data_IF_935980605953
#
_entry.id   IF_935980605953
#
_cell.length_a   1.000
_cell.length_b   1.000
_cell.length_c   1.000
_cell.angle_alpha   90.00
_cell.angle_beta   90.00
_cell.angle_gamma   90.00
#
_symmetry.space_group_name_H-M   'P 1'
#
loop_
_entity.id
_entity.type
_entity.pdbx_description
1 polymer ?
#
# COMPACT_ATOMS: atom_id res chain seq x y z
N UNK A 1 6.65 1.07 -4.32
CA UNK A 1 6.29 0.14 -5.83
C UNK A 1 4.75 -0.29 -5.78
N UNK A 2 4.11 -0.55 -6.83
CA UNK A 2 2.95 -0.65 -6.89
C UNK A 2 2.90 -2.18 -8.43
N UNK A 3 2.65 -3.37 -7.98
CA UNK A 3 2.86 -3.99 -8.97
C UNK A 3 1.55 -3.60 -10.18
N UNK A 4 1.67 -4.25 -11.55
CA UNK A 4 0.72 -3.76 -12.41
C UNK A 4 -0.04 -4.28 -12.42
N UNK A 5 -0.64 -5.53 -12.16
CA UNK A 5 -1.71 -6.73 -11.95
C UNK A 5 -2.50 -5.54 -10.58
N UNK A 6 -1.79 -4.85 -9.49
CA UNK A 6 -2.07 -4.44 -8.32
C UNK A 6 -3.42 -2.93 -8.95
N UNK A 7 -2.37 -2.45 -9.70
CA UNK A 7 -2.66 -1.05 -10.06
C UNK A 7 -3.77 -0.83 -11.31
N UNK A 8 -3.99 -2.32 -12.06
CA UNK A 8 -4.96 -2.81 -12.83
C UNK A 8 -6.39 -2.96 -11.73
N UNK A 9 -6.25 -2.89 -10.84
CA UNK A 9 -7.73 -2.54 -9.49
C UNK A 9 -8.10 -1.25 -9.69
N UNK A 10 -7.63 -0.24 -9.86
CA UNK A 10 -7.75 1.16 -9.49
C UNK A 10 -8.15 1.65 -10.98
N UNK A 11 -9.27 2.98 -10.62
CA UNK A 11 -8.89 4.01 -12.21
C UNK A 11 -7.63 4.55 -11.75
N UNK A 12 -7.51 5.91 -12.63
CA UNK A 12 -6.52 5.77 -13.02
C UNK A 12 -6.22 6.96 -11.48
N UNK A 13 -7.23 7.47 -11.67
CA UNK A 13 -7.10 8.97 -10.40
C UNK A 13 -7.68 8.10 -8.72
N UNK A 14 -7.60 7.52 -8.42
CA UNK A 14 -7.84 6.52 -7.47
C UNK A 14 -6.40 5.97 -7.01
N UNK A 15 -5.68 5.11 -7.99
CA UNK A 15 -4.17 4.68 -8.30
C UNK A 15 -3.80 6.03 -7.49
N UNK A 16 -3.75 7.16 -8.36
CA UNK A 16 -3.13 8.66 -7.97
C UNK A 16 -3.02 8.81 -6.29
N UNK A 17 -4.27 8.83 -6.11
CA UNK A 17 -4.75 8.81 -4.26
C UNK A 17 -3.84 7.81 -3.93
N UNK A 18 -4.14 6.62 -4.11
CA UNK A 18 -3.50 6.06 -3.48
C UNK A 18 -1.77 6.07 -3.45
N UNK A 19 -1.56 6.05 -4.39
CA UNK A 19 0.50 6.83 -4.30
C UNK A 19 0.85 7.78 -2.85
N UNK A 20 -0.32 8.83 -3.55
CA UNK A 20 -0.30 9.77 -2.51
C UNK A 20 -0.31 9.47 -0.92
N UNK A 21 -1.48 8.91 -0.51
CA UNK A 21 -1.71 8.29 1.01
C UNK A 21 0.14 7.47 0.96
N UNK A 22 -0.15 6.32 0.15
CA UNK A 22 1.07 5.42 0.86
C UNK A 22 2.46 6.18 0.78
N UNK A 23 2.72 7.57 -0.18
CA UNK A 23 3.82 8.38 0.20
C UNK A 23 4.31 9.02 1.24
N UNK A 24 2.77 9.19 2.33
CA UNK A 24 2.72 10.07 3.70
C UNK A 24 3.12 8.45 4.55
N UNK A 25 3.76 7.17 4.06
CA UNK A 25 3.88 6.20 5.42
C UNK A 25 3.20 5.82 6.30
N UNK A 26 1.71 5.06 5.46
CA UNK A 26 0.68 5.22 6.74
C UNK A 26 0.98 4.10 7.71
N UNK A 27 2.14 3.32 8.05
CA UNK A 27 2.60 2.27 9.25
C UNK A 27 2.33 2.94 10.49
N UNK A 28 1.53 2.44 11.35
CA UNK A 28 1.34 3.00 12.68
C UNK A 28 2.46 2.94 13.40
N UNK A 29 3.05 3.73 14.02
CA UNK A 29 4.25 4.25 14.97
C UNK A 29 4.90 3.35 15.71
N UNK A 30 4.28 1.90 15.76
CA UNK A 30 5.21 0.54 16.71
C UNK A 30 5.72 -0.15 16.04
N UNK A 31 6.90 -0.95 16.45
CA UNK A 31 7.77 -1.41 16.14
C UNK A 31 7.81 -1.86 14.83
N UNK A 32 9.14 -1.26 13.74
CA UNK A 32 9.23 -1.61 12.36
C UNK A 32 9.79 -2.50 12.31
N UNK A 33 9.38 -3.70 12.10
CA UNK A 33 9.72 -5.46 11.67
C UNK A 33 9.68 -5.06 9.98
N UNK A 34 10.59 -5.44 9.35
CA UNK A 34 10.77 -5.60 8.26
C UNK A 34 9.70 -6.44 7.17
N UNK A 35 9.75 -7.75 7.97
CA UNK A 35 8.52 -8.74 7.49
C UNK A 35 7.32 -8.50 7.73
N UNK A 36 7.03 -7.55 8.59
CA UNK A 36 5.56 -7.10 8.84
C UNK A 36 4.42 -6.54 7.39
N UNK A 37 3.81 -7.37 7.12
CA UNK A 37 2.52 -6.60 6.35
C UNK A 37 1.79 -5.61 7.10
N UNK A 38 1.59 -4.70 6.50
CA UNK A 38 0.33 -3.84 6.98
C UNK A 38 -0.18 -3.88 6.25
N UNK A 39 -1.56 -3.70 6.91
CA UNK A 39 -3.19 -3.18 5.94
C UNK A 39 -3.89 -2.20 6.48
N UNK A 40 -3.64 -1.37 5.34
CA UNK A 40 -4.94 -0.31 5.16
C UNK A 40 -6.21 -0.10 4.27
N UNK A 41 -7.34 0.17 4.73
CA UNK A 41 -8.40 0.63 3.86
C UNK A 41 -8.44 1.76 3.40
N UNK A 42 -8.97 1.34 1.91
CA UNK A 42 -8.63 2.45 0.63
C UNK A 42 -9.36 2.50 -0.45
N UNK A 43 -10.37 3.26 -0.52
CA UNK A 43 -11.43 3.04 -1.47
C UNK A 43 -12.41 1.61 -1.57
N UNK A 44 -12.76 1.75 -0.34
CA UNK A 44 -13.25 0.41 -0.37
C UNK A 44 -12.73 -0.55 -0.10
N UNK A 45 -11.43 -1.01 -0.15
CA UNK A 45 -10.52 -2.09 -0.44
C UNK A 45 -9.35 -1.80 0.78
N UNK A 46 -9.20 -3.56 0.88
CA UNK A 46 -7.96 -3.45 1.76
C UNK A 46 -6.68 -3.41 1.02
N UNK A 47 -5.67 -2.50 1.28
CA UNK A 47 -4.49 -2.82 0.85
C UNK A 47 -3.19 -3.19 1.48
N UNK A 48 -2.42 -4.38 1.46
CA UNK A 48 -1.72 -5.11 2.16
C UNK A 48 -0.40 -4.01 1.33
N UNK A 49 0.70 -4.21 2.10
CA UNK A 49 2.28 -3.39 2.03
C UNK A 49 2.94 -3.92 2.78
N UNK A 50 4.21 -3.98 2.72
CA UNK A 50 5.31 -3.86 3.33
C UNK A 50 6.25 -3.17 3.44
N UNK A 51 7.24 -2.49 4.12
CA UNK A 51 8.68 -1.89 4.01
C UNK A 51 9.31 -2.02 4.40
N UNK A 52 10.66 -2.05 3.34
CA UNK A 52 11.69 -3.10 3.80
C UNK A 52 12.77 -1.86 2.96
N UNK A 53 14.10 -2.01 3.35
CA UNK A 53 14.78 -0.94 3.54
C UNK A 53 14.55 0.64 2.77
N UNK A 54 13.40 0.97 3.40
CA UNK A 54 13.03 2.23 2.85
C UNK A 54 11.91 2.09 1.62
N UNK A 55 11.83 1.39 1.03
CA UNK A 55 10.98 1.31 0.26
C UNK A 55 9.42 0.50 0.42
N UNK A 56 8.49 0.69 0.09
CA UNK A 56 6.84 0.45 0.43
C UNK A 56 6.84 -0.19 -0.57
N UNK A 57 6.40 -1.36 -0.34
CA UNK A 57 5.86 -2.27 -1.84
C UNK A 57 4.49 -2.67 -1.36
N UNK A 58 3.22 -2.87 -2.32
CA UNK A 58 1.97 -3.27 -2.36
C UNK A 58 2.61 -4.49 -2.75
N UNK A 59 2.05 -5.57 -1.73
CA UNK A 59 1.85 -7.05 -2.31
C UNK A 59 0.45 -7.50 -2.71
N UNK A 60 -0.77 -6.58 -2.19
CA UNK A 60 -1.93 -7.63 -2.58
C UNK A 60 -3.30 -6.28 -2.47
N UNK A 61 -3.96 -6.44 -2.98
CA UNK A 61 -5.54 -5.83 -2.73
C UNK A 61 -6.44 -7.35 -2.28
N UNK A 62 -7.63 -6.76 -1.65
CA UNK A 62 -8.68 -7.47 -1.00
C UNK A 62 -9.92 -6.30 -1.18
N UNK A 63 -10.74 -7.07 -2.02
CA UNK A 63 -12.62 -6.21 -2.29
C UNK A 63 -13.22 -6.78 -0.83
#
# INVERSE_FOLDING_TARGET
>A
YIPDEIAAKFGVEELSALKEVLAQDPRPQYQHNPERVYIMPFGGKEVFFRVSEGLLNVIRVRS
#
